data_IF_943599033389
#
_entry.id   IF_943599033389
#
_cell.length_a   1.000
_cell.length_b   1.000
_cell.length_c   1.000
_cell.angle_alpha   90.00
_cell.angle_beta   90.00
_cell.angle_gamma   90.00
#
_symmetry.space_group_name_H-M   'P 1'
#
loop_
_entity.id
_entity.type
_entity.pdbx_description
1 polymer ?
#
# COMPACT_ATOMS: atom_id res chain seq x y z
N UNK A 1 -13.00 20.29 3.53
CA UNK A 1 -14.19 19.90 2.30
C UNK A 1 -13.17 18.19 2.23
N UNK A 2 -13.73 17.47 2.84
CA UNK A 2 -13.16 15.78 2.57
C UNK A 2 -13.54 15.19 1.32
N UNK A 3 -12.30 14.71 1.01
CA UNK A 3 -12.42 14.11 -0.44
C UNK A 3 -13.54 13.10 -0.62
N UNK A 4 -14.00 13.34 -1.73
CA UNK A 4 -15.52 12.33 -2.29
C UNK A 4 -14.98 10.87 -2.38
N UNK A 5 -16.00 10.00 -1.82
CA UNK A 5 -15.23 8.81 -1.23
C UNK A 5 -14.87 7.88 -2.47
N UNK A 6 -15.10 7.94 -3.75
CA UNK A 6 -14.51 7.29 -4.49
C UNK A 6 -12.90 8.04 -4.69
N UNK A 7 -12.42 9.03 -4.51
CA UNK A 7 -11.35 9.98 -5.06
C UNK A 7 -10.45 9.04 -3.22
N UNK A 8 -11.09 9.12 -2.12
CA UNK A 8 -10.81 8.30 -1.03
C UNK A 8 -10.24 6.78 -1.56
N UNK A 9 -10.87 6.36 -2.15
CA UNK A 9 -11.09 4.98 -2.13
C UNK A 9 -9.42 4.69 -3.41
N UNK A 10 -9.72 5.83 -3.88
CA UNK A 10 -8.25 5.52 -4.94
C UNK A 10 -6.74 6.02 -4.42
N UNK A 11 -6.82 7.13 -3.73
CA UNK A 11 -5.67 7.64 -2.87
C UNK A 11 -5.15 6.77 -2.07
N UNK A 12 -6.28 5.15 -1.26
CA UNK A 12 -5.55 4.68 -0.38
C UNK A 12 -5.43 3.12 -1.35
N UNK A 13 -5.60 3.24 -2.62
CA UNK A 13 -5.22 2.20 -3.89
C UNK A 13 -3.77 2.60 -4.08
N UNK A 14 -3.40 3.60 -4.04
CA UNK A 14 -1.72 4.00 -3.85
C UNK A 14 -1.41 3.62 -2.76
N UNK A 15 -1.43 4.27 -1.57
CA UNK A 15 -0.84 4.74 -0.03
C UNK A 15 -0.54 3.01 0.23
N UNK A 16 -1.22 2.73 -0.09
CA UNK A 16 -1.77 0.69 0.51
C UNK A 16 -0.84 -0.17 -0.54
N UNK A 17 -0.41 0.37 -1.16
CA UNK A 17 0.86 -0.69 -2.34
C UNK A 17 1.69 -0.81 -1.07
N UNK A 18 2.90 -1.77 -1.39
CA UNK A 18 4.38 -1.94 -0.55
C UNK A 18 5.24 -0.96 -0.67
N UNK A 19 5.21 -0.66 -2.37
CA UNK A 19 5.93 0.26 -2.77
C UNK A 19 5.73 1.76 -2.06
N UNK A 20 4.54 2.08 -1.52
CA UNK A 20 4.87 3.01 -0.82
C UNK A 20 4.49 3.37 0.40
N UNK A 21 5.07 2.26 0.89
CA UNK A 21 5.00 2.34 2.64
C UNK A 21 6.79 1.62 2.72
N UNK A 22 7.82 3.42 3.21
CA UNK A 22 9.08 2.63 3.68
C UNK A 22 9.01 1.65 4.46
N UNK A 23 9.76 0.87 4.65
CA UNK A 23 9.99 -0.40 5.42
C UNK A 23 10.71 -0.68 6.33
N UNK A 24 11.92 0.85 6.32
CA UNK A 24 12.68 1.16 7.13
C UNK A 24 12.04 2.95 8.11
N UNK A 25 11.08 3.06 7.88
CA UNK A 25 10.62 4.24 8.38
C UNK A 25 10.20 4.13 9.99
N UNK A 26 10.23 2.93 10.32
CA UNK A 26 9.64 2.58 12.07
C UNK A 26 10.49 1.53 12.64
N UNK A 27 10.24 1.62 14.04
CA UNK A 27 11.24 0.50 14.74
C UNK A 27 10.70 -0.94 14.13
N UNK A 28 9.58 -1.12 14.05
CA UNK A 28 9.55 -2.73 13.27
C UNK A 28 9.41 -2.99 12.34
N UNK A 29 10.12 -1.87 11.21
CA UNK A 29 10.36 -2.43 9.66
C UNK A 29 11.62 -2.45 9.91
N UNK A 30 12.86 -1.37 10.92
CA UNK A 30 14.01 -1.85 10.75
C UNK A 30 14.71 -3.31 11.56
N UNK A 31 13.61 -3.20 12.18
CA UNK A 31 13.76 -4.55 12.79
C UNK A 31 13.61 -5.85 12.09
N UNK A 32 12.56 -5.87 11.18
CA UNK A 32 12.11 -6.89 9.92
C UNK A 32 13.01 -7.09 9.09
N UNK A 33 14.10 -5.75 8.74
CA UNK A 33 14.96 -5.42 7.95
C UNK A 33 16.49 -5.90 8.25
N UNK A 34 15.96 -6.10 9.59
CA UNK A 34 17.51 -7.10 10.24
C UNK A 34 19.07 -5.49 10.53
N UNK A 35 18.33 -4.65 10.32
CA UNK A 35 19.19 -3.23 10.53
C UNK A 35 19.13 -2.48 12.20
N UNK A 36 17.74 -3.47 12.90
CA UNK A 36 18.15 -2.85 14.01
C UNK A 36 17.97 -4.12 15.06
N UNK A 37 18.64 -4.38 16.12
CA UNK A 37 18.40 -5.35 17.14
C UNK A 37 17.81 -4.19 18.58
N UNK A 38 16.73 -4.97 18.49
CA UNK A 38 15.98 -4.24 19.69
C UNK A 38 16.39 -3.75 21.44
N UNK A 39 17.14 -5.11 21.56
CA UNK A 39 17.73 -5.22 23.02
C UNK A 39 19.44 -4.60 22.92
N UNK A 40 19.48 -3.42 21.84
CA UNK A 40 20.86 -2.57 21.88
C UNK A 40 19.95 -0.88 22.13
N UNK A 41 18.80 -0.82 22.33
CA UNK A 41 18.07 0.30 22.36
C UNK A 41 17.70 0.92 23.42
N UNK A 42 18.77 1.69 23.84
CA UNK A 42 18.20 2.44 24.95
C UNK A 42 16.86 2.61 25.52
N UNK A 43 16.48 2.53 26.94
CA UNK A 43 15.18 2.34 26.99
C UNK A 43 13.94 3.73 27.17
N UNK A 44 14.69 5.03 26.39
CA UNK A 44 14.51 6.17 26.90
C UNK A 44 14.19 6.40 25.22
N UNK A 45 14.56 5.69 24.48
CA UNK A 45 14.29 6.03 22.89
C UNK A 45 13.31 4.39 22.66
N UNK A 46 12.68 4.10 23.00
CA UNK A 46 12.00 3.49 23.17
C UNK A 46 10.08 3.86 23.00
N UNK A 47 9.34 3.49 22.47
CA UNK A 47 7.89 4.30 23.08
C UNK A 47 7.58 3.55 24.17
N UNK A 48 6.60 4.83 24.49
CA UNK A 48 6.48 4.72 26.00
C UNK A 48 5.69 3.57 26.33
N UNK A 49 5.07 2.58 25.37
CA UNK A 49 4.13 1.19 25.61
C UNK A 49 5.21 0.04 25.36
N UNK A 50 6.19 0.68 24.98
CA UNK A 50 7.63 -0.65 25.08
C UNK A 50 8.26 -0.64 26.41
N UNK A 51 8.87 0.59 26.56
CA UNK A 51 9.95 1.35 27.84
C UNK A 51 9.96 0.09 28.79
N UNK A 52 8.30 -0.52 29.33
CA UNK A 52 8.68 -0.91 30.56
C UNK A 52 8.41 -2.20 30.45
N UNK A 53 8.37 -3.18 29.06
CA UNK A 53 8.76 -4.20 29.17
C UNK A 53 10.23 -4.94 29.56
N UNK A 54 10.04 -6.28 30.06
CA UNK A 54 11.65 -6.98 30.11
C UNK A 54 12.26 -7.45 28.84
N UNK A 55 13.49 -7.23 28.59
CA UNK A 55 14.36 -7.63 27.20
C UNK A 55 13.72 -8.78 26.37
N UNK A 56 13.29 -10.17 27.13
CA UNK A 56 12.76 -10.87 26.34
C UNK A 56 11.20 -10.59 26.16
N UNK A 57 10.32 -9.80 26.64
CA UNK A 57 9.00 -9.74 26.69
C UNK A 57 8.86 -8.51 25.00
N UNK A 58 10.12 -7.47 25.60
CA UNK A 58 10.34 -6.27 24.51
C UNK A 58 10.68 -7.21 22.94
N UNK A 59 11.21 -8.13 23.12
CA UNK A 59 11.81 -9.40 22.06
C UNK A 59 10.17 -9.76 21.48
N UNK A 60 9.83 -10.79 22.17
CA UNK A 60 8.64 -10.98 22.10
C UNK A 60 7.27 -10.34 21.88
N UNK A 61 7.40 -9.37 22.14
CA UNK A 61 6.59 -8.21 21.40
C UNK A 61 6.79 -7.70 19.65
N UNK A 62 7.82 -7.26 19.53
CA UNK A 62 8.20 -6.50 18.85
C UNK A 62 8.21 -7.95 17.74
N UNK A 63 8.75 -8.97 17.67
CA UNK A 63 8.44 -10.39 16.53
C UNK A 63 6.95 -10.28 16.42
N UNK A 64 5.99 -10.25 17.61
CA UNK A 64 4.92 -10.09 17.37
C UNK A 64 4.37 -9.03 16.51
N UNK A 65 4.73 -8.06 16.40
CA UNK A 65 4.33 -6.69 15.27
C UNK A 65 4.56 -7.20 14.45
N UNK A 66 6.28 -7.45 13.75
CA UNK A 66 6.00 -7.73 12.32
C UNK A 66 5.71 -9.11 11.83
N UNK A 67 5.33 -10.22 12.96
CA UNK A 67 4.52 -11.11 11.90
C UNK A 67 3.17 -10.26 11.81
N UNK A 68 2.65 -9.50 12.70
CA UNK A 68 1.24 -9.16 12.54
C UNK A 68 1.09 -8.05 11.41
N UNK A 69 1.85 -7.53 11.05
CA UNK A 69 2.29 -6.20 9.92
C UNK A 69 2.85 -7.20 8.58
N UNK A 70 3.09 -8.48 8.55
CA UNK A 70 3.42 -9.00 7.46
C UNK A 70 1.97 -9.77 7.01
N UNK A 71 1.51 -10.50 7.85
CA UNK A 71 -0.20 -11.23 7.71
C UNK A 71 -1.10 -9.96 7.45
N UNK A 72 -0.82 -8.76 8.08
CA UNK A 72 -1.85 -7.66 7.40
C UNK A 72 -1.90 -7.30 5.48
N UNK A 73 -0.40 -6.97 5.54
CA UNK A 73 0.20 -7.12 4.32
C UNK A 73 -0.24 -7.79 3.17
N UNK A 74 -0.33 -9.37 3.70
CA UNK A 74 -0.82 -10.20 2.33
C UNK A 74 -2.44 -10.13 2.15
N UNK A 75 -2.75 -9.94 3.10
CA UNK A 75 -4.16 -9.39 3.57
C UNK A 75 -4.78 -8.23 2.28
N UNK A 76 -3.61 -7.31 2.64
CA UNK A 76 -4.15 -6.26 2.03
C UNK A 76 -3.72 -6.87 0.56
N UNK A 77 -2.50 -7.25 0.03
CA UNK A 77 -2.16 -7.63 -1.45
C UNK A 77 -3.34 -8.59 -1.95
N UNK A 78 -3.39 -9.39 -1.35
CA UNK A 78 -4.89 -10.31 -1.77
C UNK A 78 -6.54 -9.51 -2.00
N UNK A 79 -6.65 -8.36 -1.27
CA UNK A 79 -7.41 -7.53 -1.72
C UNK A 79 -7.27 -6.51 -2.52
N UNK A 80 -6.88 -5.83 -2.80
CA UNK A 80 -6.00 -5.04 -4.30
C UNK A 80 -6.13 -5.92 -5.73
N UNK A 81 -5.88 -7.23 -5.12
CA UNK A 81 -5.81 -8.00 -6.44
C UNK A 81 -7.35 -8.45 -6.91
N UNK A 82 -8.08 -8.54 -5.69
CA UNK A 82 -9.50 -9.30 -5.89
C UNK A 82 -10.17 -7.27 -6.48
N UNK A 83 -10.09 -6.60 -5.99
CA UNK A 83 -10.00 -5.41 -6.63
C UNK A 83 -9.89 -4.99 -7.46
N UNK A 84 -8.50 -5.01 -8.19
CA UNK A 84 -8.05 -5.04 -9.56
C UNK A 84 -9.14 -5.70 -10.79
N UNK A 85 -9.48 -7.42 -10.31
CA UNK A 85 -10.30 -8.24 -11.15
C UNK A 85 -11.30 -7.48 -11.27
N UNK A 86 -11.71 -6.84 -10.12
CA UNK A 86 -13.10 -6.40 -9.58
C UNK A 86 -13.69 -5.40 -11.20
N UNK A 87 -12.74 -4.46 -10.94
CA UNK A 87 -12.76 -3.21 -11.69
C UNK A 87 -12.48 -3.35 -13.44
N UNK A 88 -11.37 -4.53 -13.93
CA UNK A 88 -11.26 -5.30 -14.99
C UNK A 88 -12.74 -5.74 -15.67
N UNK A 89 -13.51 -6.45 -14.74
CA UNK A 89 -14.79 -7.41 -15.12
C UNK A 89 -15.71 -6.12 -15.39
N UNK A 90 -16.15 -5.12 -14.52
CA UNK A 90 -16.81 -3.89 -14.88
C UNK A 90 -16.40 -3.36 -15.83
N UNK A 91 -14.89 -2.63 -15.95
CA UNK A 91 -15.06 -2.14 -17.71
C UNK A 91 -15.34 -2.95 -18.69
N UNK A 92 -14.46 -4.35 -18.46
CA UNK A 92 -15.49 -5.45 -19.93
C UNK A 92 -16.61 -5.36 -20.22
N UNK A 93 -17.63 -5.46 -18.98
CA UNK A 93 -19.50 -5.43 -19.14
C UNK A 93 -19.66 -3.93 -19.83
N UNK A 94 -18.83 -2.84 -19.59
CA UNK A 94 -19.25 -1.59 -19.35
C UNK A 94 -19.49 -1.17 -21.62
N UNK A 95 -17.74 -2.10 -21.74
CA UNK A 95 -17.52 -1.68 -22.82
C UNK A 95 -18.37 -2.81 -23.71
N UNK A 96 -18.73 -4.01 -23.38
CA UNK A 96 -19.72 -4.69 -23.90
C UNK A 96 -21.18 -4.32 -24.27
N UNK A 97 -21.21 -3.00 -23.10
CA UNK A 97 -23.09 -2.79 -23.11
C UNK A 97 -22.59 -1.47 -24.07
N UNK A 98 -21.92 -1.07 -25.18
CA UNK A 98 -21.74 0.00 -26.04
C UNK A 98 -21.03 1.31 -25.08
N UNK A 99 -21.16 1.45 -23.17
CA UNK A 99 -20.96 3.02 -22.61
C UNK A 99 -19.47 2.55 -22.55
N UNK A 100 -18.98 3.73 -23.34
CA UNK A 100 -17.50 4.67 -23.06
C UNK A 100 -17.63 5.00 -21.97
N UNK A 101 -16.66 5.25 -20.73
CA UNK A 101 -16.80 6.09 -19.49
C UNK A 101 -15.38 6.90 -20.26
N UNK A 102 -16.07 8.01 -19.59
CA UNK A 102 -15.10 9.54 -19.56
C UNK A 102 -13.82 9.00 -19.45
N UNK A 103 -13.40 8.87 -18.28
CA UNK A 103 -11.75 8.46 -18.05
C UNK A 103 -11.46 7.58 -19.03
N UNK A 104 -12.12 6.65 -19.55
CA UNK A 104 -11.47 6.11 -20.88
C UNK A 104 -11.36 6.57 -22.03
N UNK A 105 -11.89 7.30 -22.17
CA UNK A 105 -12.02 8.09 -23.37
C UNK A 105 -10.91 9.05 -23.47
N UNK A 106 -11.02 10.08 -22.43
CA UNK A 106 -9.79 10.67 -22.00
C UNK A 106 -8.40 9.86 -21.99
N UNK A 107 -8.25 8.52 -21.21
CA UNK A 107 -7.03 7.65 -21.54
C UNK A 107 -6.80 7.69 -22.88
N UNK A 108 -7.43 7.32 -23.52
CA UNK A 108 -7.29 7.15 -24.57
C UNK A 108 -6.76 8.20 -25.96
N UNK A 109 -7.33 9.24 -25.27
CA UNK A 109 -7.06 10.47 -25.87
C UNK A 109 -5.75 10.85 -25.64
N UNK A 110 -5.07 10.91 -24.09
CA UNK A 110 -3.94 11.57 -23.79
C UNK A 110 -2.93 10.16 -24.41
N UNK A 111 -2.82 8.98 -24.75
CA UNK A 111 -1.98 7.93 -25.02
C UNK A 111 -1.97 8.11 -26.72
N UNK A 112 -2.62 8.65 -27.17
CA UNK A 112 -2.81 9.15 -28.87
C UNK A 112 -1.89 10.21 -28.69
N UNK A 113 -1.93 10.96 -28.03
CA UNK A 113 -1.35 12.45 -27.87
C UNK A 113 0.68 12.05 -27.41
N UNK A 114 -0.02 11.55 -26.60
CA UNK A 114 1.66 10.88 -25.82
C UNK A 114 2.55 9.95 -27.33
N UNK A 115 1.45 9.18 -27.52
CA UNK A 115 2.20 8.48 -29.19
C UNK A 115 2.67 9.36 -30.35
N UNK A 116 2.22 10.59 -30.26
CA UNK A 116 2.60 11.64 -31.26
C UNK A 116 3.74 12.26 -30.64
N UNK A 117 4.14 12.23 -29.54
CA UNK A 117 5.07 13.00 -28.97
C UNK A 117 6.34 12.02 -28.86
N UNK A 118 6.22 10.63 -28.91
CA UNK A 118 6.91 9.45 -28.90
C UNK A 118 7.12 9.15 -26.95
N UNK A 119 5.80 9.25 -26.42
CA UNK A 119 5.94 8.96 -24.94
C UNK A 119 5.12 7.92 -24.49
N UNK A 120 5.34 7.03 -23.78
CA UNK A 120 4.89 5.75 -24.10
C UNK A 120 4.58 5.90 -22.41
N UNK A 121 3.04 5.52 -22.46
CA UNK A 121 2.11 5.89 -21.24
C UNK A 121 2.44 4.23 -20.61
N UNK A 122 2.37 4.16 -19.54
CA UNK A 122 1.58 1.97 -18.72
C UNK A 122 0.17 2.53 -19.39
N UNK A 123 0.10 0.95 -19.73
CA UNK A 123 -1.46 0.25 -19.60
C UNK A 123 -2.51 0.80 -18.49
#
# INVERSE_FOLDING_TARGET
AAAPASVAADRWSVVGRKESLDEEADLVGLVAAGKLKVEELAKDRLPESLRGLSPEALKERVAGLVAEREAQRKELADLQAKRAAFQAEAAKKAAAGGRSSFDLEVGKALRAQAARKGIALPE
#
